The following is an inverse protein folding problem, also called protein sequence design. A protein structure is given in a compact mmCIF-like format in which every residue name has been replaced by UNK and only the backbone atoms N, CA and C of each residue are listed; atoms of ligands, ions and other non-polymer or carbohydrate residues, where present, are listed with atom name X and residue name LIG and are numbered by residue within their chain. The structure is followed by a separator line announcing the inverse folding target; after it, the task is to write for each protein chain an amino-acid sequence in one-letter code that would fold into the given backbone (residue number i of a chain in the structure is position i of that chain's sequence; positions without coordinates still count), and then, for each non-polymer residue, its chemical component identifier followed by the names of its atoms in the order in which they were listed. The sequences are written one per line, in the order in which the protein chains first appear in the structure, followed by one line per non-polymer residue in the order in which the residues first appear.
data_IF_338674399251
#
_entry.id   IF_338674399251
#
_cell.length_a   1.000
_cell.length_b   1.000
_cell.length_c   1.000
_cell.angle_alpha   90.00
_cell.angle_beta   90.00
_cell.angle_gamma   90.00
#
_symmetry.space_group_name_H-M   'P 1'
#
loop_
_entity.id
_entity.type
_entity.pdbx_description
1 polymer ?
#
# COMPACT_ATOMS: atom_id res chain seq x y z
N UNK A 1 -7.24 12.88 -26.57
CA UNK A 1 -6.53 12.01 -27.78
C UNK A 1 -4.86 12.38 -27.36
N UNK A 2 -4.79 10.93 -27.21
CA UNK A 2 -3.02 10.77 -26.91
C UNK A 2 -2.72 11.04 -28.02
N UNK A 3 -1.40 11.40 -28.30
CA UNK A 3 -0.34 11.38 -29.81
C UNK A 3 0.65 10.37 -29.39
N UNK A 4 0.85 10.53 -28.19
CA UNK A 4 1.89 8.92 -28.09
C UNK A 4 1.60 8.37 -27.27
N UNK A 5 1.71 7.44 -27.33
CA UNK A 5 1.48 6.61 -25.62
C UNK A 5 2.37 6.07 -24.58
N UNK A 6 3.79 6.26 -25.26
CA UNK A 6 5.36 6.05 -24.34
C UNK A 6 5.29 8.08 -23.99
N UNK A 7 5.22 8.25 -22.82
CA UNK A 7 5.59 9.67 -21.99
C UNK A 7 7.19 9.57 -22.71
N UNK A 8 7.62 10.96 -23.36
CA UNK A 8 8.58 11.36 -24.47
C UNK A 8 9.90 11.74 -22.72
N UNK A 9 11.02 11.76 -22.82
CA UNK A 9 12.13 11.97 -21.64
C UNK A 9 11.83 13.82 -21.38
N UNK A 10 11.35 14.64 -22.47
CA UNK A 10 11.34 16.12 -22.47
C UNK A 10 10.02 16.39 -21.36
N UNK A 11 8.89 15.16 -21.43
CA UNK A 11 7.57 15.38 -20.70
C UNK A 11 8.59 15.09 -19.61
N UNK A 12 8.53 14.27 -19.41
CA UNK A 12 9.25 13.99 -17.64
C UNK A 12 10.21 15.20 -17.13
N UNK A 13 11.13 15.68 -18.24
CA UNK A 13 11.58 16.57 -17.56
C UNK A 13 11.05 17.75 -17.18
N UNK A 14 10.34 18.41 -18.15
CA UNK A 14 9.86 19.45 -17.99
C UNK A 14 8.56 19.30 -16.51
N UNK A 15 8.46 17.95 -16.49
CA UNK A 15 7.09 17.46 -15.01
C UNK A 15 8.15 17.31 -13.77
N UNK A 16 9.67 17.21 -14.00
CA UNK A 16 10.73 17.27 -13.16
C UNK A 16 11.03 18.61 -12.69
N UNK A 17 11.27 19.63 -13.50
CA UNK A 17 11.29 21.19 -13.36
C UNK A 17 9.86 21.98 -12.61
N UNK A 18 8.91 21.22 -12.72
CA UNK A 18 7.97 21.95 -12.23
C UNK A 18 7.42 21.60 -10.35
N UNK A 19 8.41 20.75 -10.22
CA UNK A 19 8.25 20.30 -9.00
C UNK A 19 8.84 21.20 -8.02
N UNK A 20 8.17 21.33 -6.39
CA UNK A 20 9.07 22.00 -5.29
C UNK A 20 9.86 21.29 -5.26
N UNK A 21 11.21 21.76 -4.76
CA UNK A 21 12.45 21.26 -3.71
C UNK A 21 12.35 20.14 -2.88
N UNK A 22 11.20 21.31 -1.83
CA UNK A 22 10.98 20.20 -1.03
C UNK A 22 9.82 19.44 -0.83
N UNK A 23 8.98 18.81 -1.66
CA UNK A 23 8.43 17.56 -2.71
C UNK A 23 9.47 16.69 -2.87
N UNK A 24 10.29 17.22 -3.79
CA UNK A 24 11.66 16.50 -4.62
C UNK A 24 12.35 15.79 -3.08
N UNK A 25 12.73 16.54 -2.28
CA UNK A 25 13.17 15.99 -0.70
C UNK A 25 12.87 15.09 -0.19
N UNK A 26 11.21 15.24 -0.15
CA UNK A 26 10.50 14.60 0.91
C UNK A 26 10.26 13.19 0.00
N UNK A 27 9.95 13.04 -1.12
CA UNK A 27 10.02 11.72 -2.28
C UNK A 27 11.68 11.15 -2.21
N UNK A 28 12.77 11.77 -1.89
CA UNK A 28 14.33 10.98 -1.87
C UNK A 28 14.07 10.53 -0.50
N UNK A 29 13.59 11.24 1.09
CA UNK A 29 13.26 10.94 1.97
C UNK A 29 12.84 9.37 2.18
N UNK A 30 11.84 9.37 1.66
CA UNK A 30 10.42 8.77 1.84
C UNK A 30 11.65 6.93 1.00
N UNK A 31 11.74 7.43 -0.56
CA UNK A 31 12.82 6.04 -1.33
C UNK A 31 13.89 5.56 -0.37
N UNK A 32 14.78 6.42 0.13
CA UNK A 32 15.81 6.12 1.18
C UNK A 32 15.40 5.03 1.96
N UNK A 33 14.17 5.30 2.87
CA UNK A 33 13.61 4.94 3.48
C UNK A 33 12.92 3.37 3.42
N UNK A 34 12.02 3.68 2.23
CA UNK A 34 12.02 2.09 1.50
C UNK A 34 12.71 1.27 1.23
N UNK A 35 13.78 1.83 0.43
CA UNK A 35 14.89 1.17 0.01
C UNK A 35 15.66 0.39 1.31
N UNK A 36 16.15 0.92 1.96
CA UNK A 36 16.20 0.87 2.93
C UNK A 36 15.61 -0.57 3.94
N UNK A 37 14.68 -0.56 4.37
CA UNK A 37 13.55 -1.51 4.84
C UNK A 37 13.52 -2.74 4.00
N UNK A 38 13.29 -3.07 2.41
CA UNK A 38 13.25 -3.82 1.57
C UNK A 38 14.68 -4.51 1.44
N UNK A 39 15.81 -3.95 1.39
CA UNK A 39 17.36 -4.52 1.14
C UNK A 39 17.59 -5.41 2.14
N UNK A 40 17.10 -4.94 3.10
CA UNK A 40 17.01 -6.08 4.85
C UNK A 40 16.00 -7.04 4.44
N UNK A 41 14.99 -7.23 3.52
CA UNK A 41 14.53 -8.57 3.61
C UNK A 41 14.93 -9.47 2.59
N UNK A 42 16.44 -9.01 2.13
CA UNK A 42 17.38 -10.45 1.43
C UNK A 42 17.20 -11.50 2.14
N UNK A 43 16.78 -12.56 1.28
CA UNK A 43 16.69 -13.95 1.73
C UNK A 43 18.15 -14.54 1.90
N UNK A 44 19.50 -14.99 3.08
CA UNK A 44 20.42 -15.18 2.92
C UNK A 44 20.04 -16.54 2.16
N UNK A 45 21.50 -17.04 1.78
CA UNK A 45 21.85 -18.82 1.14
C UNK A 45 21.38 -19.34 1.55
N UNK A 46 20.22 -20.80 1.18
CA UNK A 46 20.05 -21.76 1.53
C UNK A 46 21.09 -22.61 1.03
N UNK A 47 21.53 -23.42 1.88
CA UNK A 47 22.83 -24.30 1.21
C UNK A 47 23.06 -25.42 1.83
N UNK A 48 22.15 -26.59 2.05
CA UNK A 48 22.48 -27.62 2.91
C UNK A 48 22.64 -29.21 2.29
N UNK A 49 23.63 -29.59 3.23
CA UNK A 49 23.87 -31.24 2.87
C UNK A 49 22.71 -31.77 4.13
N UNK A 50 21.66 -32.19 2.94
CA UNK A 50 20.85 -33.31 4.00
C UNK A 50 21.16 -34.28 4.70
N UNK A 51 21.92 -34.98 3.94
CA UNK A 51 22.91 -36.36 4.19
C UNK A 51 24.14 -36.70 2.79
N UNK A 52 25.34 -37.08 3.29
CA UNK A 52 26.34 -37.17 2.76
C UNK A 52 25.97 -37.56 1.15
N UNK A 53 26.19 -36.47 -0.06
CA UNK A 53 26.34 -36.80 -0.92
C UNK A 53 24.62 -35.99 -1.54
N UNK A 54 24.55 -35.32 -0.74
CA UNK A 54 22.75 -34.83 -1.19
C UNK A 54 23.10 -33.54 -0.81
N UNK A 55 23.26 -32.41 -1.88
CA UNK A 55 22.95 -31.10 -1.60
C UNK A 55 21.99 -30.09 -2.02
N UNK A 56 21.19 -29.66 -1.21
CA UNK A 56 20.15 -29.24 -1.51
C UNK A 56 20.28 -27.44 -1.33
N UNK A 57 19.95 -26.37 -2.42
CA UNK A 57 20.31 -25.12 -2.34
C UNK A 57 18.44 -24.51 -2.84
N UNK A 58 18.36 -23.37 -2.32
CA UNK A 58 17.54 -22.46 -2.24
C UNK A 58 18.14 -20.92 -2.70
N UNK A 59 17.88 -20.55 -4.40
CA UNK A 59 18.28 -19.17 -5.06
C UNK A 59 17.34 -18.33 -5.21
N UNK A 60 17.10 -17.09 -5.41
CA UNK A 60 16.42 -15.91 -5.72
C UNK A 60 16.96 -15.55 -7.43
N UNK A 61 15.95 -15.53 -7.96
CA UNK A 61 15.70 -14.70 -9.44
C UNK A 61 14.56 -13.65 -9.62
N UNK A 62 15.27 -12.53 -10.04
CA UNK A 62 14.09 -11.49 -10.20
C UNK A 62 12.62 -11.85 -11.07
N UNK A 63 11.42 -11.61 -11.05
CA UNK A 63 10.71 -11.46 -12.25
C UNK A 63 11.29 -10.41 -13.33
N UNK A 64 11.18 -10.97 -14.38
CA UNK A 64 12.04 -10.71 -15.36
C UNK A 64 11.16 -9.70 -15.41
N UNK A 65 10.13 -9.10 -16.16
CA UNK A 65 9.60 -7.88 -16.35
C UNK A 65 8.41 -7.74 -15.96
N UNK A 66 7.72 -6.28 -14.82
CA UNK A 66 6.69 -5.94 -14.25
C UNK A 66 6.39 -4.67 -14.64
N UNK A 67 5.04 -4.72 -14.85
CA UNK A 67 4.30 -3.54 -15.31
C UNK A 67 3.86 -3.48 -13.99
N UNK A 68 3.22 -1.73 -13.20
CA UNK A 68 3.27 -1.01 -12.75
C UNK A 68 1.92 -0.11 -12.92
N UNK A 69 0.57 -0.39 -12.09
CA UNK A 69 -0.41 0.37 -12.68
C UNK A 69 -0.99 1.79 -11.28
N UNK A 70 -0.55 2.56 -11.84
CA UNK A 70 -1.30 3.78 -10.74
C UNK A 70 -2.59 4.50 -11.81
N UNK A 71 -3.64 5.30 -10.37
CA UNK A 71 -4.51 5.38 -10.50
C UNK A 71 -4.46 6.86 -11.10
N UNK A 72 -4.77 7.62 -11.66
CA UNK A 72 -4.74 8.44 -11.75
C UNK A 72 -6.34 9.50 -11.02
N UNK A 73 -6.51 11.22 -11.28
CA UNK A 73 -7.51 11.89 -10.93
C UNK A 73 -6.91 12.90 -9.71
N UNK A 74 -8.14 13.60 -9.21
CA UNK A 74 -7.65 14.63 -8.24
C UNK A 74 -6.43 14.93 -7.66
N UNK A 75 -6.14 13.71 -6.64
CA UNK A 75 -5.24 13.61 -6.19
C UNK A 75 -4.18 12.44 -6.78
N UNK A 76 -2.84 12.59 -6.93
CA UNK A 76 -2.29 11.51 -7.71
C UNK A 76 -1.63 11.00 -6.41
N UNK A 77 -1.58 9.45 -6.40
CA UNK A 77 -1.27 8.60 -5.40
C UNK A 77 0.24 8.01 -5.80
N UNK A 78 0.81 9.17 -5.94
CA UNK A 78 2.41 9.27 -6.15
C UNK A 78 3.35 8.48 -5.46
N UNK A 79 2.88 8.11 -4.30
CA UNK A 79 3.58 7.47 -2.84
C UNK A 79 3.70 5.83 -3.79
N UNK A 80 2.70 5.34 -4.23
CA UNK A 80 2.80 4.15 -4.60
C UNK A 80 3.63 3.55 -5.99
N UNK A 81 4.01 4.45 -6.48
CA UNK A 81 5.22 4.50 -7.52
C UNK A 81 6.38 3.82 -6.65
N UNK A 82 6.22 4.50 -5.46
CA UNK A 82 7.82 4.83 -4.88
C UNK A 82 7.64 2.84 -3.87
N UNK A 83 6.20 3.00 -3.19
CA UNK A 83 6.12 1.50 -2.49
C UNK A 83 6.51 0.30 -4.09
N UNK A 84 5.78 0.71 -4.87
CA UNK A 84 6.11 -0.25 -6.27
C UNK A 84 7.57 -0.65 -7.10
N UNK A 85 8.52 0.48 -7.50
CA UNK A 85 8.95 0.65 -8.02
C UNK A 85 10.64 0.31 -7.62
N UNK A 86 10.85 0.98 -6.21
CA UNK A 86 11.88 0.77 -4.93
C UNK A 86 12.16 -0.77 -5.45
N UNK A 87 11.03 -1.96 -4.49
CA UNK A 87 11.41 -3.31 -4.50
C UNK A 87 11.91 -3.60 -5.56
N UNK A 88 10.85 -3.59 -7.00
CA UNK A 88 11.45 -4.19 -8.24
C UNK A 88 13.31 -3.51 -8.81
N UNK A 89 13.01 -2.71 -8.21
CA UNK A 89 14.44 -2.67 -8.76
C UNK A 89 15.65 -2.66 -7.82
N UNK A 90 15.66 -3.30 -6.40
CA UNK A 90 16.16 -3.67 -5.85
C UNK A 90 15.99 -5.70 -5.39
N UNK A 91 14.89 -5.89 -6.78
CA UNK A 91 14.95 -7.42 -7.05
C UNK A 91 15.73 -7.93 -7.99
N UNK A 92 16.45 -6.31 -8.82
CA UNK A 92 16.38 -6.65 -9.83
C UNK A 92 16.15 -6.88 -11.21
N UNK A 93 14.63 -6.45 -10.97
CA UNK A 93 13.91 -6.85 -12.22
C UNK A 93 14.60 -6.11 -13.51
N UNK A 94 14.49 -6.55 -14.76
CA UNK A 94 15.13 -6.41 -16.36
C UNK A 94 14.36 -5.15 -16.70
N UNK A 95 13.12 -5.24 -16.63
CA UNK A 95 12.13 -4.06 -16.83
C UNK A 95 10.97 -3.94 -16.18
N UNK A 96 11.15 -2.78 -16.14
CA UNK A 96 9.70 -2.03 -14.77
C UNK A 96 9.41 -0.93 -15.79
N UNK A 97 8.12 -1.48 -16.03
CA UNK A 97 6.98 0.24 -16.74
C UNK A 97 6.22 0.69 -15.94
N UNK A 98 5.30 1.35 -16.26
CA UNK A 98 4.35 2.24 -15.34
C UNK A 98 3.44 2.55 -16.82
N UNK A 99 1.83 2.45 -16.24
CA UNK A 99 0.48 2.41 -16.83
C UNK A 99 -0.13 4.04 -15.99
N UNK A 100 -0.19 4.96 -16.63
CA UNK A 100 -1.35 5.60 -15.54
C UNK A 100 -2.08 6.36 -16.60
N UNK A 101 -3.65 6.59 -16.03
CA UNK A 101 -4.36 7.28 -17.21
C UNK A 101 -3.73 8.73 -17.59
N UNK A 102 -3.95 9.66 -18.86
CA UNK A 102 -3.97 10.61 -19.08
C UNK A 102 -4.56 11.65 -18.73
N UNK A 103 -3.92 12.96 -18.74
CA UNK A 103 -3.13 13.47 -18.33
C UNK A 103 -2.21 13.00 -17.60
N UNK A 104 -0.95 12.22 -16.94
CA UNK A 104 -0.61 12.03 -15.80
C UNK A 104 0.12 12.70 -15.30
N UNK A 105 0.15 12.75 -13.83
CA UNK A 105 0.41 14.43 -13.05
C UNK A 105 2.28 14.15 -13.03
N UNK A 106 2.51 15.38 -12.80
CA UNK A 106 3.66 15.46 -12.60
C UNK A 106 4.19 14.98 -11.25
N UNK A 107 3.90 14.67 -10.44
CA UNK A 107 4.32 14.11 -9.31
C UNK A 107 4.42 12.39 -9.71
N UNK A 108 3.39 12.21 -10.41
CA UNK A 108 3.85 10.43 -10.77
C UNK A 108 5.11 10.27 -11.79
N UNK A 109 5.36 11.52 -12.75
CA UNK A 109 6.82 11.19 -13.92
C UNK A 109 7.90 11.28 -12.76
N UNK A 110 7.92 12.24 -11.91
CA UNK A 110 9.17 12.62 -11.27
C UNK A 110 9.08 11.55 -10.22
N UNK A 111 8.13 10.61 -9.54
CA UNK A 111 8.36 9.44 -8.87
C UNK A 111 8.60 8.22 -9.90
N UNK A 112 8.39 8.24 -10.67
CA UNK A 112 8.77 7.29 -12.14
C UNK A 112 9.96 7.11 -12.24
N UNK A 113 11.11 8.31 -12.54
CA UNK A 113 12.42 8.66 -12.95
C UNK A 113 13.21 8.67 -12.21
N UNK A 114 12.87 9.14 -10.26
CA UNK A 114 13.61 8.74 -9.14
C UNK A 114 13.64 7.41 -9.03
N UNK A 115 12.91 6.39 -8.89
CA UNK A 115 12.64 4.83 -8.59
C UNK A 115 13.24 4.26 -9.91
N UNK A 116 13.71 4.85 -11.19
CA UNK A 116 14.34 3.84 -12.20
C UNK A 116 13.46 3.14 -13.32
N UNK A 117 11.94 3.71 -13.14
CA UNK A 117 10.90 3.11 -13.56
C UNK A 117 11.44 3.30 -15.83
N UNK A 118 11.72 2.56 -16.28
CA UNK A 118 12.13 2.57 -17.85
C UNK A 118 11.31 3.11 -18.42
N UNK A 119 10.16 3.31 -18.45
CA UNK A 119 8.83 3.34 -19.65
C UNK A 119 7.94 4.04 -19.02
N UNK A 120 7.12 5.05 -19.26
CA UNK A 120 5.79 5.11 -18.23
C UNK A 120 4.96 5.66 -19.97
N UNK A 121 3.88 5.30 -19.62
CA UNK A 121 2.49 5.05 -20.72
C UNK A 121 1.06 5.99 -20.39
N UNK A 122 0.93 6.23 -21.32
CA UNK A 122 -0.61 7.22 -20.88
C UNK A 122 -1.58 5.97 -21.86
N UNK A 123 -2.10 5.36 -20.61
CA UNK A 123 -3.15 4.73 -20.47
C UNK A 123 -2.96 4.32 -19.48
N UNK A 124 -4.84 4.35 -19.22
CA UNK A 124 -5.52 3.59 -17.49
C UNK A 124 -7.20 2.76 -17.50
N UNK A 125 -6.85 2.61 -16.62
CA UNK A 125 -8.27 1.58 -16.55
C UNK A 125 -7.67 0.06 -16.78
N UNK A 126 -8.72 -0.59 -17.38
CA UNK A 126 -8.97 -2.09 -17.59
C UNK A 126 -7.76 -2.27 -18.66
N UNK A 127 -7.81 -1.16 -19.57
CA UNK A 127 -7.17 -1.27 -21.23
C UNK A 127 -5.43 -1.18 -20.30
N UNK A 128 -5.25 -0.59 -19.65
CA UNK A 128 -3.92 -0.51 -19.06
C UNK A 128 -3.72 -2.15 -18.64
N UNK A 129 -4.10 -2.74 -17.85
CA UNK A 129 -4.02 -3.68 -17.45
C UNK A 129 -3.92 -4.94 -18.93
N UNK A 130 -4.61 -4.47 -19.69
CA UNK A 130 -4.54 -5.51 -20.92
C UNK A 130 -3.79 -5.14 -21.96
N UNK A 131 -3.24 -4.11 -21.98
CA UNK A 131 -1.81 -4.00 -22.39
C UNK A 131 -0.58 -4.34 -22.12
N UNK A 132 -0.59 -4.26 -20.68
CA UNK A 132 0.40 -4.71 -19.74
C UNK A 132 0.50 -6.44 -19.97
N UNK A 133 -0.44 -6.62 -19.66
CA UNK A 133 -0.37 -8.66 -19.97
C UNK A 133 -0.77 -9.33 -20.82
N UNK A 134 -0.87 -8.22 -22.34
CA UNK A 134 -0.64 -8.83 -23.59
C UNK A 134 0.05 -8.40 -24.53
N UNK A 135 0.23 -7.17 -24.31
CA UNK A 135 1.31 -6.10 -25.10
C UNK A 135 0.65 -5.99 -26.16
N UNK A 136 1.36 -4.64 -26.32
CA UNK A 136 0.77 -4.11 -28.24
C UNK A 136 2.39 -3.59 -28.71
N UNK A 137 2.00 -2.95 -29.83
CA UNK A 137 2.90 -1.98 -30.89
C UNK A 137 4.24 -1.18 -29.93
N UNK A 138 3.36 -0.68 -28.57
CA UNK A 138 3.73 0.14 -28.08
C UNK A 138 4.28 0.04 -26.59
N UNK A 139 3.11 -1.05 -25.80
CA UNK A 139 3.20 -1.89 -24.08
C UNK A 139 3.88 -2.54 -24.24
N UNK A 140 5.17 -2.95 -23.66
CA UNK A 140 5.53 -4.33 -24.06
C UNK A 140 4.84 -5.14 -22.95
N UNK A 141 4.51 -6.43 -22.90
CA UNK A 141 4.02 -7.75 -22.43
C UNK A 141 5.13 -7.90 -20.91
N UNK A 142 4.36 -7.83 -19.73
CA UNK A 142 4.95 -8.39 -18.60
C UNK A 142 4.66 -9.17 -17.94
N UNK A 143 5.68 -9.81 -17.39
CA UNK A 143 5.38 -11.57 -16.44
C UNK A 143 4.22 -11.54 -15.14
N UNK A 144 4.74 -10.15 -14.37
CA UNK A 144 3.88 -9.70 -12.77
C UNK A 144 3.00 -8.20 -13.35
N UNK A 145 1.80 -8.14 -13.14
CA UNK A 145 1.03 -6.70 -12.92
C UNK A 145 0.77 -6.37 -11.35
N UNK A 146 1.22 -5.02 -10.66
CA UNK A 146 1.33 -4.53 -9.68
C UNK A 146 0.41 -3.12 -9.68
N UNK A 147 -0.08 -2.85 -8.58
CA UNK A 147 -0.47 -1.71 -8.11
C UNK A 147 -2.18 -1.86 -8.07
N UNK A 148 -2.77 -1.32 -7.15
CA UNK A 148 -4.57 -1.16 -6.83
C UNK A 148 -5.00 -0.50 -7.83
N UNK A 149 -6.25 -0.57 -8.00
CA UNK A 149 -7.26 0.89 -8.81
C UNK A 149 -8.89 0.01 -8.55
N UNK A 150 -9.40 1.10 -9.13
CA UNK A 150 -11.08 0.85 -9.06
C UNK A 150 -11.71 -0.26 -9.54
N UNK A 151 -12.71 -0.77 -9.40
CA UNK A 151 -13.47 -2.13 -9.87
C UNK A 151 -12.67 -2.38 -10.97
N UNK A 152 -12.75 -1.69 -12.64
CA UNK A 152 -12.67 -2.32 -13.71
C UNK A 152 -11.20 -2.92 -13.69
N UNK A 153 -10.07 -2.20 -13.07
CA UNK A 153 -8.48 -2.59 -12.87
C UNK A 153 -8.82 -4.13 -11.95
N UNK A 154 -9.43 -3.84 -10.69
CA UNK A 154 -9.54 -5.04 -9.91
C UNK A 154 -10.18 -6.35 -11.10
N UNK A 155 -11.01 -6.10 -11.65
CA UNK A 155 -11.66 -7.14 -12.33
C UNK A 155 -10.66 -7.58 -13.48
N UNK A 156 -9.97 -6.55 -14.04
CA UNK A 156 -9.07 -6.64 -15.11
C UNK A 156 -8.04 -7.36 -15.17
N UNK A 157 -7.30 -7.15 -13.68
CA UNK A 157 -6.20 -7.78 -13.14
C UNK A 157 -6.78 -9.32 -12.48
N UNK A 158 -8.06 -9.48 -12.22
CA UNK A 158 -8.45 -10.82 -12.04
C UNK A 158 -8.48 -11.77 -12.77
N UNK A 159 -9.19 -10.96 -14.24
CA UNK A 159 -9.21 -11.96 -15.44
C UNK A 159 -7.76 -12.40 -15.76
N UNK A 160 -7.00 -11.23 -16.08
CA UNK A 160 -5.38 -11.61 -16.64
C UNK A 160 -4.81 -12.59 -16.05
N UNK A 161 -4.80 -12.52 -14.53
CA UNK A 161 -4.14 -13.61 -13.75
C UNK A 161 -4.89 -15.07 -13.73
N UNK A 162 -6.11 -15.10 -14.86
CA UNK A 162 -6.39 -16.44 -14.43
C UNK A 162 -6.55 -17.00 -16.03
N UNK A 163 -5.76 -16.18 -16.85
CA UNK A 163 -5.74 -16.43 -18.58
C UNK A 163 -4.10 -16.95 -18.36
N UNK A 164 -3.92 -18.11 -18.92
CA UNK A 164 -2.92 -18.86 -19.66
C UNK A 164 -1.80 -17.82 -20.11
N UNK A 165 -2.27 -17.03 -21.16
CA UNK A 165 -1.69 -15.83 -22.01
C UNK A 165 -1.82 -14.40 -21.38
N UNK A 166 -2.33 -14.53 -20.15
CA UNK A 166 -2.27 -13.25 -18.97
C UNK A 166 -0.92 -13.03 -18.63
N UNK A 167 -0.98 -12.10 -17.06
CA UNK A 167 0.22 -12.30 -16.20
C UNK A 167 -0.26 -12.59 -15.06
N UNK A 168 0.67 -12.47 -13.95
CA UNK A 168 0.55 -13.01 -12.75
C UNK A 168 0.33 -11.75 -12.40
N UNK A 169 -0.94 -11.07 -11.09
CA UNK A 169 -0.97 -10.31 -10.06
C UNK A 169 0.04 -9.91 -8.87
N UNK A 170 -0.06 -8.99 -8.28
CA UNK A 170 0.50 -8.84 -6.93
C UNK A 170 -0.38 -9.81 -6.10
N UNK A 171 -1.36 -9.13 -5.90
CA UNK A 171 -1.97 -9.98 -4.89
C UNK A 171 -4.24 -9.00 -5.41
N UNK A 172 -4.99 -9.82 -4.98
CA UNK A 172 -6.41 -8.99 -4.68
C UNK A 172 -6.72 -8.16 -4.13
N UNK A 173 -7.62 -7.73 -4.53
CA UNK A 173 -7.75 -5.93 -4.02
C UNK A 173 -9.40 -5.95 -3.21
N UNK A 174 -9.21 -5.21 -2.32
CA UNK A 174 -10.91 -4.93 -1.43
C UNK A 174 -10.23 -3.47 -1.08
N UNK A 175 -12.09 -3.37 -0.25
CA UNK A 175 -11.64 -1.86 0.28
C UNK A 175 -10.38 -1.66 1.54
N UNK A 176 -10.01 -0.65 1.74
CA UNK A 176 -8.90 -0.36 2.40
C UNK A 176 -9.92 -0.36 4.12
N UNK A 177 -8.96 -0.89 5.00
CA UNK A 177 -8.99 -0.76 6.39
C UNK A 177 -8.16 -0.01 7.28
N UNK A 178 -8.96 0.14 8.92
CA UNK A 178 -7.78 0.37 10.19
C UNK A 178 -8.57 -0.10 11.04
N UNK A 179 -7.63 -1.03 12.05
CA UNK A 179 -7.97 -1.12 13.25
C UNK A 179 -7.47 -0.40 14.12
N UNK A 180 -7.98 0.37 15.21
CA UNK A 180 -7.02 0.65 16.61
C UNK A 180 -7.52 0.28 17.80
N UNK A 181 -6.44 -0.50 18.42
CA UNK A 181 -6.33 -1.14 19.96
C UNK A 181 -5.99 -0.22 20.81
N UNK A 182 -6.65 0.58 21.45
CA UNK A 182 -6.56 1.89 22.48
C UNK A 182 -6.60 1.82 23.87
N UNK A 183 -5.63 2.04 24.65
CA UNK A 183 -6.08 1.63 26.06
C UNK A 183 -6.86 3.55 26.95
N UNK A 184 -7.00 3.08 28.17
CA UNK A 184 -6.88 4.40 28.55
C UNK A 184 -6.03 5.78 28.62
N UNK A 185 -4.68 5.24 28.23
CA UNK A 185 -4.05 6.16 28.19
C UNK A 185 -3.66 6.49 26.85
N UNK A 186 -4.53 6.06 25.32
CA UNK A 186 -4.52 6.82 24.96
C UNK A 186 -4.64 8.29 23.95
N UNK A 187 -4.21 8.91 23.68
CA UNK A 187 -4.86 10.55 23.14
C UNK A 187 -5.91 10.19 22.24
N UNK A 188 -7.43 10.35 22.10
CA UNK A 188 -8.56 10.47 21.44
C UNK A 188 -7.70 10.69 19.76
N UNK A 189 -7.58 12.56 20.07
CA UNK A 189 -7.37 12.70 19.10
C UNK A 189 -6.51 12.56 18.40
N UNK A 190 -5.29 11.67 18.66
CA UNK A 190 -4.57 10.67 17.64
C UNK A 190 -5.69 9.08 17.02
N UNK A 191 -6.09 9.13 18.03
CA UNK A 191 -6.93 7.69 17.44
C UNK A 191 -7.88 8.19 16.68
N UNK A 192 -8.60 9.13 16.70
CA UNK A 192 -9.56 9.84 15.60
C UNK A 192 -8.58 10.52 14.13
N UNK A 193 -7.62 11.06 14.60
CA UNK A 193 -7.02 11.16 13.13
C UNK A 193 -6.64 10.10 12.59
N UNK A 194 -5.78 9.24 13.06
CA UNK A 194 -5.68 7.52 12.25
C UNK A 194 -6.81 6.75 11.65
N UNK A 195 -8.24 7.09 12.14
CA UNK A 195 -9.57 6.40 11.86
C UNK A 195 -9.63 7.69 10.54
N UNK A 196 -9.84 8.78 10.74
CA UNK A 196 -10.26 9.76 9.62
C UNK A 196 -8.81 9.61 8.43
N UNK A 197 -7.91 9.24 8.40
CA UNK A 197 -7.00 9.05 7.45
C UNK A 197 -7.21 7.89 6.52
N UNK A 198 -7.56 6.96 6.95
CA UNK A 198 -7.94 5.58 6.16
C UNK A 198 -9.85 6.29 6.10
N UNK A 199 -10.22 6.54 6.44
CA UNK A 199 -12.15 6.78 6.03
C UNK A 199 -12.13 7.82 4.95
N UNK A 200 -10.77 8.88 4.93
CA UNK A 200 -10.68 9.50 3.11
C UNK A 200 -10.66 9.20 2.39
N UNK A 201 -10.09 8.09 2.46
CA UNK A 201 -9.25 7.26 1.50
C UNK A 201 -10.14 6.81 0.39
N UNK A 202 -11.90 6.05 0.68
CA UNK A 202 -12.61 6.19 -0.20
C UNK A 202 -13.78 5.61 0.36
N UNK A 203 -15.54 5.55 0.19
CA UNK A 203 -16.61 5.60 0.64
C UNK A 203 -16.49 4.35 1.45
N UNK A 204 -16.16 3.26 1.04
CA UNK A 204 -16.08 1.85 1.02
C UNK A 204 -14.96 0.95 2.08
N UNK A 205 -14.19 2.51 2.25
CA UNK A 205 -13.27 2.46 3.78
C UNK A 205 -13.79 1.29 4.98
N UNK A 206 -13.05 0.80 5.76
CA UNK A 206 -13.39 0.61 6.92
C UNK A 206 -12.85 0.79 7.94
N UNK A 207 -13.36 1.47 9.20
CA UNK A 207 -12.74 1.76 10.08
C UNK A 207 -12.60 1.35 11.49
N UNK A 208 -11.98 0.82 12.35
CA UNK A 208 -12.54 0.05 13.58
C UNK A 208 -11.76 0.47 14.79
N UNK A 209 -12.67 0.86 15.96
CA UNK A 209 -11.49 0.91 17.40
C UNK A 209 -12.09 0.08 18.04
N UNK A 210 -11.29 -0.98 18.90
CA UNK A 210 -11.36 -1.80 20.06
C UNK A 210 -11.08 -0.78 21.20
N UNK A 211 -11.79 -0.81 22.14
CA UNK A 211 -10.82 -0.04 23.39
C UNK A 211 -11.75 -0.91 24.92
N UNK A 212 -10.94 -1.04 25.71
CA UNK A 212 -11.78 -1.75 26.94
C UNK A 212 -12.07 -0.65 27.76
N UNK A 213 -11.91 0.67 27.42
CA UNK A 213 -12.59 2.73 28.03
C UNK A 213 -13.49 2.55 27.21
N UNK A 214 -15.23 2.20 28.01
CA UNK A 214 -16.05 3.24 27.18
C UNK A 214 -15.90 4.75 27.46
N UNK A 215 -15.20 5.37 28.30
CA UNK A 215 -14.80 7.24 28.15
C UNK A 215 -13.54 7.00 27.00
N UNK A 216 -13.03 6.00 26.73
CA UNK A 216 -12.05 6.52 25.47
C UNK A 216 -13.16 6.38 24.35
N UNK A 217 -13.99 5.38 23.96
CA UNK A 217 -14.65 5.07 22.89
C UNK A 217 -15.47 6.64 22.84
N UNK A 218 -16.15 7.04 23.64
CA UNK A 218 -16.70 8.15 23.55
C UNK A 218 -15.80 9.09 23.42
N UNK A 219 -14.77 9.43 24.05
CA UNK A 219 -14.09 11.01 23.65
C UNK A 219 -13.31 10.96 22.11
N UNK A 220 -13.27 9.39 21.23
CA UNK A 220 -12.71 9.31 20.06
C UNK A 220 -14.29 9.52 19.32
N UNK A 221 -15.10 9.09 19.72
CA UNK A 221 -16.25 9.67 19.00
C UNK A 221 -16.51 10.96 18.71
N UNK A 222 -16.26 11.82 19.94
CA UNK A 222 -16.25 13.03 19.79
C UNK A 222 -15.58 14.06 19.09
N UNK A 223 -14.20 13.57 19.44
CA UNK A 223 -12.86 14.10 18.39
C UNK A 223 -12.87 13.32 16.83
N UNK A 224 -13.56 12.46 16.37
CA UNK A 224 -13.70 11.87 14.86
C UNK A 224 -14.69 13.10 14.70
N UNK A 225 -15.84 13.33 14.99
CA UNK A 225 -16.72 14.22 14.81
C UNK A 225 -16.08 15.60 14.28
N UNK A 226 -15.35 16.42 15.30
CA UNK A 226 -14.87 17.70 14.96
C UNK A 226 -13.85 17.70 14.45
N UNK A 227 -12.46 16.85 13.76
CA UNK A 227 -12.19 16.59 13.06
C UNK A 227 -12.42 16.84 11.76
N UNK A 228 -13.55 15.77 11.73
CA UNK A 228 -14.61 15.38 10.29
C UNK A 228 -14.87 17.01 9.83
N UNK A 229 -15.47 17.91 10.78
CA UNK A 229 -15.81 18.87 10.27
C UNK A 229 -15.13 20.18 9.69
N UNK A 230 -13.76 20.01 9.91
CA UNK A 230 -12.31 19.96 9.56
C UNK A 230 -12.48 19.85 7.93
N UNK A 231 -12.29 18.73 7.69
CA UNK A 231 -11.73 17.64 6.44
C UNK A 231 -12.25 18.60 5.40
N UNK A 232 -11.62 19.11 4.03
CA UNK A 232 -12.30 19.46 2.81
C UNK A 232 -12.86 18.29 2.25
N UNK A 233 -12.61 17.31 2.74
CA UNK A 233 -12.98 15.71 2.21
C UNK A 233 -14.36 14.80 2.85
N UNK A 234 -14.92 15.71 3.70
CA UNK A 234 -15.68 14.87 4.45
C UNK A 234 -16.91 14.50 3.74
N UNK A 235 -17.10 13.98 2.57
CA UNK A 235 -18.39 13.92 2.55
C UNK A 235 -17.80 11.97 1.58
N UNK A 236 -16.51 11.75 1.72
CA UNK A 236 -16.24 10.79 1.56
C UNK A 236 -15.58 9.98 2.74
N UNK A 237 -15.11 10.38 3.53
CA UNK A 237 -15.13 10.06 4.85
C UNK A 237 -16.25 9.87 5.55
N UNK A 238 -16.85 10.70 5.65
CA UNK A 238 -18.60 10.21 6.67
C UNK A 238 -19.06 9.77 5.80
N UNK A 239 -19.29 9.18 4.61
CA UNK A 239 -19.58 7.79 3.92
C UNK A 239 -19.19 6.67 4.72
N UNK A 240 -17.44 6.33 4.88
CA UNK A 240 -17.09 5.51 5.24
C UNK A 240 -17.17 5.17 6.41
N UNK A 241 -17.57 6.41 6.97
CA UNK A 241 -17.78 5.92 8.86
C UNK A 241 -19.24 5.60 9.29
N UNK A 242 -20.06 5.76 8.38
CA UNK A 242 -21.21 4.82 8.19
C UNK A 242 -21.17 3.46 8.07
N UNK A 243 -20.40 2.86 8.00
CA UNK A 243 -19.54 1.82 8.27
C UNK A 243 -19.33 1.42 9.51
N UNK A 244 -17.67 2.22 10.18
CA UNK A 244 -17.48 2.15 11.39
C UNK A 244 -18.13 1.95 12.69
N UNK A 245 -17.19 1.05 13.36
CA UNK A 245 -17.45 0.48 14.64
C UNK A 245 -16.48 0.96 15.67
N UNK A 246 -17.27 1.66 16.45
CA UNK A 246 -16.41 1.50 17.97
C UNK A 246 -16.74 0.84 19.02
N UNK A 247 -16.22 -0.37 19.51
CA UNK A 247 -16.43 -1.72 19.92
C UNK A 247 -15.86 -1.34 21.67
N UNK A 248 -16.66 -1.33 22.35
CA UNK A 248 -15.79 -1.59 23.69
C UNK A 248 -15.58 -2.85 24.47
N UNK A 249 -14.42 -3.58 24.49
CA UNK A 249 -14.34 -4.47 25.00
C UNK A 249 -14.19 -4.71 26.51
N UNK A 250 -13.90 -6.56 27.21
CA UNK A 250 -13.83 -6.52 28.70
C UNK A 250 -12.05 -5.72 28.95
N UNK A 251 -11.60 -6.04 28.32
CA UNK A 251 -9.74 -6.31 28.52
C UNK A 251 -9.07 -5.93 27.09
N UNK A 252 -7.87 -6.01 26.91
CA UNK A 252 -6.93 -5.91 25.89
C UNK A 252 -7.04 -7.11 25.29
N UNK A 253 -6.82 -8.13 25.75
CA UNK A 253 -6.41 -9.58 25.51
C UNK A 253 -8.14 -9.92 24.53
N UNK A 254 -8.82 -9.67 25.37
CA UNK A 254 -10.10 -9.23 24.27
C UNK A 254 -9.80 -8.39 23.01
N UNK A 255 -9.38 -7.16 22.84
CA UNK A 255 -8.87 -6.56 21.59
C UNK A 255 -8.12 -7.11 20.74
N UNK A 256 -7.07 -8.34 21.21
CA UNK A 256 -6.45 -8.75 20.17
C UNK A 256 -6.91 -9.85 19.37
N UNK A 257 -7.84 -11.09 20.53
CA UNK A 257 -8.87 -11.82 19.99
C UNK A 257 -9.21 -11.23 18.59
N UNK A 258 -10.13 -10.82 18.93
CA UNK A 258 -10.80 -9.73 17.67
C UNK A 258 -10.20 -9.45 16.76
N UNK A 259 -8.60 -8.60 16.97
CA UNK A 259 -8.19 -8.11 15.72
C UNK A 259 -7.90 -9.47 15.67
N UNK A 260 -7.45 -10.18 15.45
CA UNK A 260 -7.07 -11.71 14.94
C UNK A 260 -7.83 -12.22 14.05
N UNK A 261 -9.20 -12.38 14.77
CA UNK A 261 -10.29 -12.83 13.86
C UNK A 261 -10.69 -12.38 13.05
N UNK A 262 -10.14 -10.88 12.68
CA UNK A 262 -10.98 -9.73 11.84
C UNK A 262 -9.55 -9.63 10.42
N UNK A 263 -7.74 -9.79 11.52
CA UNK A 263 -7.26 -9.73 10.14
C UNK A 263 -6.94 -8.24 9.80
N UNK A 264 -7.28 -7.08 10.31
CA UNK A 264 -6.90 -5.97 9.39
C UNK A 264 -5.69 -5.53 8.65
N UNK A 265 -5.87 -5.00 7.57
CA UNK A 265 -4.97 -4.46 6.77
C UNK A 265 -3.81 -3.38 7.27
N UNK A 266 -4.45 -2.49 8.38
CA UNK A 266 -3.51 -1.85 9.20
C UNK A 266 -4.12 -1.62 10.80
N UNK A 267 -3.57 -2.40 11.67
CA UNK A 267 -3.49 -2.67 12.91
C UNK A 267 -2.66 -0.91 13.26
N UNK A 268 -3.20 -0.45 14.65
CA UNK A 268 -2.83 0.63 14.98
C UNK A 268 -2.90 0.31 16.28
N UNK A 269 -1.88 0.04 17.02
CA UNK A 269 -1.81 -0.33 18.83
C UNK A 269 -1.42 1.00 19.51
N UNK A 270 -2.30 1.84 20.26
CA UNK A 270 -2.27 3.28 21.17
C UNK A 270 -2.03 2.46 22.56
N UNK A 271 -1.29 1.40 22.76
CA UNK A 271 -1.22 1.02 24.25
C UNK A 271 0.08 1.51 24.68
N UNK A 272 -0.37 1.57 26.18
CA UNK A 272 0.76 1.49 27.13
C UNK A 272 1.84 0.79 26.34
N UNK A 273 1.80 -0.33 26.18
CA UNK A 273 2.48 -1.81 26.08
C UNK A 273 2.39 -2.36 24.55
N UNK A 274 1.97 -1.11 23.69
CA UNK A 274 2.45 -1.73 22.33
C UNK A 274 2.61 -2.75 21.77
N UNK A 275 4.14 -2.88 22.20
CA UNK A 275 5.17 -3.97 21.51
C UNK A 275 5.41 -5.54 22.35
N UNK A 276 4.57 -5.35 23.30
CA UNK A 276 4.43 -6.04 24.29
C UNK A 276 3.30 -7.19 23.38
N UNK A 277 2.39 -6.47 22.70
CA UNK A 277 0.84 -7.25 22.35
C UNK A 277 1.49 -7.93 20.95
N UNK A 278 2.19 -7.48 20.50
CA UNK A 278 2.82 -7.96 18.73
C UNK A 278 3.04 -9.28 18.84
N UNK A 279 3.83 -10.43 19.44
CA UNK A 279 3.86 -11.60 19.71
C UNK A 279 2.43 -12.65 20.04
N UNK A 280 1.10 -11.87 20.33
CA UNK A 280 -0.34 -12.00 20.07
C UNK A 280 -0.62 -11.98 18.94
N UNK A 281 -0.09 -10.73 18.24
CA UNK A 281 -0.90 -10.97 16.54
C UNK A 281 -0.91 -12.29 15.73
N UNK A 282 -1.67 -12.71 15.12
CA UNK A 282 -1.21 -13.91 14.45
C UNK A 282 -2.08 -12.74 12.74
N UNK A 283 -2.69 -12.32 12.36
CA UNK A 283 -3.27 -11.85 11.28
C UNK A 283 -3.33 -10.15 11.76
N UNK A 284 -2.24 -9.32 10.81
CA UNK A 284 -2.69 -8.29 10.61
C UNK A 284 -1.37 -7.87 8.86
N UNK A 285 -1.50 -6.50 7.93
CA UNK A 285 -1.01 -6.68 6.97
C UNK A 285 0.20 -5.53 7.52
N UNK A 286 -0.53 -4.72 8.73
CA UNK A 286 1.13 -3.91 8.91
C UNK A 286 0.42 -2.88 10.06
N UNK A 287 1.52 -3.15 10.85
CA UNK A 287 1.40 -3.27 12.22
C UNK A 287 2.26 -1.89 13.03
N UNK A 288 1.17 -0.97 13.72
CA UNK A 288 2.08 0.32 13.87
C UNK A 288 2.26 0.83 15.66
N UNK A 289 2.96 0.41 16.11
CA UNK A 289 2.96 1.03 17.73
C UNK A 289 3.51 2.02 18.63
N UNK A 290 2.49 2.56 19.00
CA UNK A 290 2.22 3.93 20.16
C UNK A 290 2.04 5.31 19.27
N UNK A 291 1.92 6.11 20.08
CA UNK A 291 1.26 7.41 19.60
C UNK A 291 1.72 8.16 18.56
N UNK A 292 3.28 7.85 18.34
CA UNK A 292 4.30 8.08 16.95
C UNK A 292 4.04 7.33 16.15
N UNK A 293 3.39 6.57 16.22
CA UNK A 293 3.61 5.84 14.71
C UNK A 293 1.90 5.87 14.03
N UNK A 294 1.36 7.13 13.55
CA UNK A 294 -0.04 7.11 12.49
C UNK A 294 0.67 6.72 11.62
N UNK A 295 -0.76 5.76 10.95
CA UNK A 295 -0.68 5.52 9.72
C UNK A 295 -0.16 6.05 8.43
N UNK A 296 -0.48 7.23 8.42
CA UNK A 296 0.44 7.98 7.36
C UNK A 296 2.22 7.56 7.13
N UNK A 297 2.59 7.49 8.47
CA UNK A 297 3.73 7.23 8.38
C UNK A 297 4.41 6.24 7.93
N UNK A 298 3.64 5.61 7.71
CA UNK A 298 3.69 4.06 7.00
C UNK A 298 3.16 4.28 5.52
N UNK A 299 2.47 4.86 5.01
CA UNK A 299 2.35 5.13 4.02
C UNK A 299 2.96 5.99 3.05
N UNK A 300 3.98 7.10 3.46
CA UNK A 300 4.79 7.66 2.92
C UNK A 300 6.36 7.39 3.17
N UNK A 301 7.18 7.19 4.70
CA UNK A 301 7.93 7.30 5.34
C UNK A 301 8.91 6.92 5.63
N UNK A 302 8.17 5.83 6.56
CA UNK A 302 8.30 4.87 7.55
C UNK A 302 9.81 3.93 6.69
N UNK A 303 9.45 3.21 5.98
CA UNK A 303 9.96 2.48 4.71
C UNK A 303 9.38 1.12 4.20
N UNK A 304 8.31 0.89 5.49
CA UNK A 304 7.48 -0.44 5.04
C UNK A 304 6.58 0.23 3.83
N UNK A 305 6.10 -1.25 3.42
CA UNK A 305 5.17 -1.19 2.21
C UNK A 305 3.74 -0.57 2.82
N UNK A 306 3.21 -0.01 1.79
CA UNK A 306 1.88 0.18 2.18
C UNK A 306 0.25 -0.35 0.93
N UNK A 307 1.47 -1.24 0.23
CA UNK A 307 0.81 -2.29 -0.66
C UNK A 307 0.36 -3.32 0.35
N UNK A 308 -0.79 -3.85 0.98
CA UNK A 308 -0.88 -4.37 1.98
C UNK A 308 -2.51 -5.23 1.61
N UNK A 309 -2.32 -6.64 2.19
CA UNK A 309 -3.41 -7.47 1.53
C UNK A 309 -4.93 -7.03 2.95
N UNK A 310 -5.72 -6.44 2.07
CA UNK A 310 -7.16 -5.97 2.76
C UNK A 310 -8.41 -7.47 2.69
N UNK A 311 -9.34 -6.97 2.91
CA UNK A 311 -10.81 -7.52 2.83
C UNK A 311 -10.64 -9.29 3.55
N UNK A 312 -9.99 -9.27 4.23
CA UNK A 312 -9.88 -10.65 5.01
C UNK A 312 -8.18 -11.01 4.21
N UNK A 313 -7.68 -10.96 3.20
CA UNK A 313 -6.89 -11.79 2.47
C UNK A 313 -5.24 -11.74 3.14
N UNK A 314 -5.15 -10.86 4.51
CA UNK A 314 -3.84 -11.23 5.68
C UNK A 314 -4.38 -12.86 5.92
N UNK A 315 -5.42 -13.70 6.07
CA UNK A 315 -5.43 -14.66 6.40
C UNK A 315 -4.06 -15.87 5.57
N UNK A 316 -3.82 -15.20 4.85
CA UNK A 316 -2.33 -15.92 3.61
C UNK A 316 -1.89 -15.36 3.23
N UNK A 317 -2.24 -14.03 2.75
CA UNK A 317 -1.59 -12.91 1.96
C UNK A 317 -0.50 -11.98 2.86
N UNK A 318 0.38 -11.47 2.32
CA UNK A 318 1.62 -10.87 3.14
C UNK A 318 1.69 -8.95 2.78
N UNK A 319 2.35 -8.53 3.35
CA UNK A 319 2.70 -6.95 2.96
C UNK A 319 2.90 -7.19 1.63
N UNK A 320 3.18 -6.14 0.74
CA UNK A 320 4.12 -6.31 -0.31
C UNK A 320 5.29 -6.58 0.03
N UNK A 321 6.64 -7.18 -0.71
CA UNK A 321 7.98 -6.72 -0.14
C UNK A 321 8.93 -6.77 -1.16
N UNK A 322 9.98 -7.49 -1.00
CA UNK A 322 10.85 -8.23 -2.05
C UNK A 322 11.10 -9.37 -2.57
N UNK A 323 10.05 -10.18 -2.00
CA UNK A 323 9.64 -11.84 -2.27
C UNK A 323 8.64 -11.69 -3.03
N UNK A 324 7.97 -10.67 -3.74
CA UNK A 324 6.98 -10.94 -4.93
C UNK A 324 7.22 -10.09 -6.24
#
# INVERSE_FOLDING_TARGET
TVTALKVSAEEIAAASERLSDELKQAMAVAVKNIETFHTAQKLPPVDVETQPGVRCQQVTRPVASVGLYIPGGSAPLFSTVLMLATPARIAGCKKVVLCSPPPIADEILYAAQLCGVQDVFNVGGAQAIAALAFGTESVPKVDKIFGPGNAFVTEAKRQVSQRLDGAAIDMPAGPSEVLVIADSGATPDFVASDLLSQAEHGPDSQVILLTPDAEMARRVAEAVERQLAELPRAETARQALSASRLIVTKDLAQCVEISNQYGPEHLIIQTRNARDLVDGITSAGSVFLGDWSPESAGDYASGTNHVLPTYGYTATCSSLGLAD
#
